data_IF_403220579619
#
_entry.id   IF_403220579619
#
_cell.length_a   1.000
_cell.length_b   1.000
_cell.length_c   1.000
_cell.angle_alpha   90.00
_cell.angle_beta   90.00
_cell.angle_gamma   90.00
#
_symmetry.space_group_name_H-M   'P 1'
#
loop_
_entity.id
_entity.type
_entity.pdbx_description
1 polymer ?
#
# COMPACT_ATOMS: atom_id res chain seq x y z
N UNK A 1 27.79 -2.25 13.45
CA UNK A 1 27.92 -0.90 13.33
C UNK A 1 29.77 -0.87 13.97
N UNK A 2 30.18 -1.40 15.05
CA UNK A 2 31.19 -0.95 15.92
C UNK A 2 32.54 -0.55 15.19
N UNK A 3 32.70 -1.41 13.87
CA UNK A 3 33.57 -1.22 12.92
C UNK A 3 34.36 -0.23 12.30
N UNK A 4 32.67 0.56 12.03
CA UNK A 4 32.23 1.76 10.91
C UNK A 4 32.55 3.02 11.41
N UNK A 5 32.38 2.82 13.06
CA UNK A 5 32.15 4.44 14.31
C UNK A 5 33.47 5.32 14.06
N UNK A 6 34.89 4.33 14.14
CA UNK A 6 36.11 5.20 14.19
C UNK A 6 36.03 5.78 12.60
N UNK A 7 35.92 5.62 11.52
CA UNK A 7 35.68 5.80 9.89
C UNK A 7 35.35 7.42 10.11
N UNK A 8 33.40 7.14 10.49
CA UNK A 8 32.73 8.12 10.43
C UNK A 8 33.08 9.24 11.28
N UNK A 9 33.88 8.89 12.46
CA UNK A 9 34.15 9.43 13.52
C UNK A 9 35.80 10.69 12.73
N UNK A 10 35.96 10.03 12.05
CA UNK A 10 37.54 10.75 11.62
C UNK A 10 37.29 11.50 10.49
N UNK A 11 36.09 11.85 9.92
CA UNK A 11 35.35 12.48 9.09
C UNK A 11 35.88 11.56 8.05
N UNK A 12 36.74 10.48 7.43
CA UNK A 12 36.93 10.35 6.33
C UNK A 12 36.21 9.70 5.74
N UNK A 13 34.59 9.27 5.88
CA UNK A 13 33.69 8.62 5.27
C UNK A 13 32.46 9.20 5.37
N UNK A 14 32.21 9.59 4.12
CA UNK A 14 30.79 10.26 4.13
C UNK A 14 29.51 9.06 3.51
N UNK A 15 28.88 9.07 4.91
CA UNK A 15 27.55 7.67 4.74
C UNK A 15 26.41 8.41 4.33
N UNK A 16 25.47 7.54 3.28
CA UNK A 16 24.24 7.73 3.49
C UNK A 16 23.75 6.61 3.67
N UNK A 17 22.32 6.15 5.00
CA UNK A 17 21.92 5.53 5.65
C UNK A 17 20.34 5.26 5.61
N UNK A 18 19.61 4.27 5.44
CA UNK A 18 18.16 4.20 5.05
C UNK A 18 17.83 2.98 6.84
N UNK A 19 17.03 3.33 7.29
CA UNK A 19 16.36 2.78 8.21
C UNK A 19 15.00 2.70 8.63
N UNK A 20 14.21 2.00 9.27
CA UNK A 20 13.05 2.20 9.83
C UNK A 20 12.64 3.37 10.52
N UNK A 21 12.25 3.62 11.33
CA UNK A 21 11.79 4.50 12.45
C UNK A 21 11.98 3.92 13.91
N UNK A 22 11.39 2.33 13.67
CA UNK A 22 11.45 1.61 14.71
C UNK A 22 12.76 1.19 15.26
N UNK A 23 13.57 0.75 13.67
CA UNK A 23 14.99 0.17 13.93
C UNK A 23 16.37 1.72 14.50
N UNK A 24 15.40 3.03 13.94
CA UNK A 24 16.30 3.89 14.83
C UNK A 24 16.16 4.40 16.05
N UNK A 25 15.06 4.39 16.60
CA UNK A 25 14.51 4.39 18.01
C UNK A 25 14.78 3.05 18.70
N UNK A 26 14.96 2.21 18.20
CA UNK A 26 15.56 0.86 19.30
C UNK A 26 17.26 0.84 19.27
N UNK A 27 17.90 1.41 17.95
CA UNK A 27 19.50 1.17 17.92
C UNK A 27 19.95 2.19 17.43
N UNK A 28 19.43 3.76 16.88
CA UNK A 28 20.33 4.17 16.47
C UNK A 28 19.93 5.76 17.32
N UNK A 29 19.45 5.78 17.86
CA UNK A 29 18.78 6.92 18.91
C UNK A 29 19.58 7.10 20.29
N UNK A 30 20.32 5.16 20.74
CA UNK A 30 20.57 5.22 21.96
C UNK A 30 22.07 5.28 21.77
N UNK A 31 22.80 5.65 20.56
CA UNK A 31 23.94 5.80 20.33
C UNK A 31 24.33 7.37 20.08
N UNK A 32 24.59 8.16 21.42
CA UNK A 32 24.79 9.79 20.98
C UNK A 32 25.98 10.17 20.18
N UNK A 33 26.70 9.70 19.85
CA UNK A 33 28.35 9.58 19.65
C UNK A 33 27.94 10.00 17.89
N UNK A 34 27.30 9.04 17.45
CA UNK A 34 26.33 8.41 15.84
C UNK A 34 25.69 9.93 15.74
N UNK A 35 24.41 10.01 16.60
CA UNK A 35 23.77 10.85 16.36
C UNK A 35 24.13 11.74 16.50
N UNK A 36 24.88 12.94 16.73
CA UNK A 36 25.75 14.37 16.48
C UNK A 36 26.21 14.34 15.03
N UNK A 37 26.48 13.18 14.45
CA UNK A 37 27.42 13.78 12.85
C UNK A 37 26.22 12.85 11.69
N UNK A 38 25.38 12.56 11.92
CA UNK A 38 24.04 12.38 11.01
C UNK A 38 23.11 13.38 10.95
N UNK A 39 22.72 13.84 9.89
CA UNK A 39 21.34 14.59 9.45
C UNK A 39 20.41 13.59 8.95
N UNK A 40 19.29 13.80 9.81
CA UNK A 40 18.13 13.12 9.56
C UNK A 40 17.37 13.66 8.74
N UNK A 41 17.07 12.91 7.78
CA UNK A 41 16.37 12.76 6.71
C UNK A 41 14.75 12.62 6.76
N UNK A 42 13.77 12.59 7.58
CA UNK A 42 12.33 12.22 7.19
C UNK A 42 11.70 12.07 6.20
N UNK A 43 11.16 10.66 5.44
CA UNK A 43 11.09 10.38 4.63
C UNK A 43 9.65 9.71 4.67
N UNK A 44 8.46 10.41 4.23
CA UNK A 44 7.52 9.98 4.77
C UNK A 44 6.28 9.72 3.36
N UNK A 45 5.22 8.77 3.72
CA UNK A 45 4.52 7.98 3.26
C UNK A 45 3.77 8.92 2.07
N UNK A 46 3.92 8.61 0.66
CA UNK A 46 3.14 9.93 -0.52
C UNK A 46 1.99 9.47 -0.59
N UNK A 47 1.59 10.71 -0.97
CA UNK A 47 0.21 10.77 -1.57
C UNK A 47 -0.76 9.81 -2.36
N UNK A 48 -1.89 9.85 -2.67
CA UNK A 48 -2.31 8.60 -3.86
C UNK A 48 -1.71 9.34 -5.30
N UNK A 49 -1.96 10.03 -5.49
CA UNK A 49 -1.64 10.93 -6.73
C UNK A 49 -0.01 10.82 -6.27
N UNK A 50 0.44 11.25 -5.99
CA UNK A 50 2.16 11.41 -6.17
C UNK A 50 2.68 9.74 -6.22
N UNK A 51 1.75 8.66 -5.85
CA UNK A 51 2.14 7.21 -5.80
C UNK A 51 1.95 6.75 -7.52
N UNK A 52 0.87 6.93 -7.57
CA UNK A 52 0.06 7.01 -9.39
C UNK A 52 1.37 7.80 -9.86
N UNK A 53 1.89 8.76 -10.21
CA UNK A 53 2.77 9.29 -10.69
C UNK A 53 4.14 8.38 -10.47
N UNK A 54 4.34 7.87 -9.37
CA UNK A 54 5.88 7.23 -9.12
C UNK A 54 5.71 5.59 -9.78
N UNK A 55 4.34 4.94 -9.85
CA UNK A 55 4.38 3.88 -10.71
C UNK A 55 4.11 3.99 -12.26
N UNK A 56 3.57 4.89 -12.35
CA UNK A 56 3.64 5.55 -13.95
C UNK A 56 5.24 5.65 -14.75
N UNK A 57 6.13 6.30 -13.05
CA UNK A 57 7.53 6.36 -14.06
C UNK A 57 7.96 4.64 -13.80
N UNK A 58 7.99 4.09 -12.78
CA UNK A 58 8.01 2.88 -13.13
C UNK A 58 7.60 1.63 -14.07
N UNK A 59 6.32 1.71 -14.61
CA UNK A 59 5.61 1.16 -15.71
C UNK A 59 6.72 0.61 -16.90
N UNK A 60 7.43 1.75 -17.28
CA UNK A 60 8.21 1.00 -18.25
C UNK A 60 9.17 -0.40 -18.00
N UNK A 61 9.60 -0.16 -16.80
CA UNK A 61 10.66 -1.37 -16.64
C UNK A 61 9.69 -2.50 -16.01
N UNK A 62 8.61 -2.27 -15.21
CA UNK A 62 7.79 -3.58 -14.84
C UNK A 62 7.31 -4.03 -15.97
N UNK A 63 6.33 -3.55 -17.43
CA UNK A 63 6.33 -4.01 -18.47
C UNK A 63 7.06 -5.06 -19.44
N UNK A 64 8.42 -4.31 -19.28
CA UNK A 64 9.71 -5.04 -19.84
C UNK A 64 10.40 -6.14 -19.35
N UNK A 65 9.93 -5.95 -17.82
CA UNK A 65 10.71 -7.24 -16.94
C UNK A 65 9.48 -8.73 -16.73
N UNK A 66 8.23 -8.19 -17.01
CA UNK A 66 7.43 -9.37 -17.13
C UNK A 66 6.67 -9.65 -18.47
N UNK A 67 7.38 -8.90 -19.48
CA UNK A 67 6.98 -9.08 -20.70
C UNK A 67 5.55 -9.08 -21.25
N UNK A 68 4.53 -7.68 -20.24
CA UNK A 68 3.20 -7.88 -20.10
C UNK A 68 2.94 -6.00 -20.55
N UNK A 69 1.79 -5.41 -20.79
CA UNK A 69 1.47 -4.22 -20.91
C UNK A 69 0.51 -4.00 -19.57
N UNK A 70 0.84 -2.41 -19.33
CA UNK A 70 0.07 -2.12 -17.80
C UNK A 70 -1.13 -1.10 -18.58
N UNK A 71 -2.26 -1.46 -18.27
CA UNK A 71 -3.36 -0.29 -18.40
C UNK A 71 -2.58 0.72 -17.46
N UNK A 72 -3.02 2.23 -17.82
CA UNK A 72 -3.21 3.11 -17.01
C UNK A 72 -4.04 3.20 -16.16
N UNK A 73 -5.07 2.58 -16.20
CA UNK A 73 -6.64 2.47 -15.15
C UNK A 73 -6.16 1.11 -13.94
N UNK A 74 -5.08 0.20 -14.41
CA UNK A 74 -4.95 -0.71 -13.74
C UNK A 74 -4.09 0.00 -12.11
N UNK A 75 -2.83 0.93 -12.82
CA UNK A 75 -2.12 1.85 -11.76
C UNK A 75 -2.88 2.31 -10.85
N UNK A 76 -3.78 3.24 -11.15
CA UNK A 76 -4.79 3.84 -10.59
C UNK A 76 -5.60 3.07 -9.61
N UNK A 77 -6.52 2.12 -10.27
CA UNK A 77 -6.81 1.07 -9.31
C UNK A 77 -5.77 0.41 -7.97
N UNK A 78 -4.92 0.02 -8.47
CA UNK A 78 -3.72 -0.29 -7.79
C UNK A 78 -3.28 0.09 -6.41
N UNK A 79 -2.87 1.75 -6.59
CA UNK A 79 -2.91 2.58 -5.68
C UNK A 79 -4.06 2.68 -4.70
N UNK A 80 -5.37 2.61 -4.98
CA UNK A 80 -6.64 2.71 -4.59
C UNK A 80 -6.97 1.49 -3.45
N UNK A 81 -6.58 0.48 -4.38
CA UNK A 81 -6.90 -0.81 -3.55
C UNK A 81 -6.38 -1.00 -2.51
N UNK A 82 -4.71 -0.76 -2.55
CA UNK A 82 -3.22 -1.15 -1.86
C UNK A 82 -3.58 -0.06 -0.23
N UNK A 83 -3.98 1.09 -0.79
CA UNK A 83 -4.21 2.06 0.25
C UNK A 83 -5.46 1.10 0.60
N UNK A 84 -6.49 0.81 0.93
CA UNK A 84 -7.46 0.69 1.40
C UNK A 84 -7.62 -0.53 1.88
N UNK A 85 -6.82 -1.99 1.23
CA UNK A 85 -6.72 -2.86 1.78
C UNK A 85 -6.15 -3.57 2.28
N UNK A 86 -4.47 -2.68 2.51
CA UNK A 86 -2.91 -3.44 2.24
C UNK A 86 -2.41 -2.07 3.71
N UNK A 87 -3.02 -2.49 4.88
CA UNK A 87 -2.75 -1.12 6.30
C UNK A 87 -1.49 -1.31 6.27
N UNK A 88 -0.97 -2.89 6.28
CA UNK A 88 0.47 -3.10 7.34
C UNK A 88 1.79 -2.79 6.62
N UNK A 89 1.56 -2.10 5.04
CA UNK A 89 2.46 -1.64 4.57
C UNK A 89 2.10 -0.36 3.85
N UNK A 90 3.31 0.38 3.40
CA UNK A 90 3.37 1.69 3.04
C UNK A 90 3.30 2.29 1.82
N UNK A 91 3.02 3.07 1.24
CA UNK A 91 3.22 3.40 -0.29
C UNK A 91 4.32 4.35 -0.40
N UNK A 92 5.14 4.26 -1.32
CA UNK A 92 4.35 3.17 -2.58
C UNK A 92 5.07 1.91 -2.69
N UNK A 93 5.45 0.87 -1.72
CA UNK A 93 5.84 0.32 -1.66
C UNK A 93 4.79 -1.09 -2.23
N UNK A 94 3.46 -1.16 -1.14
CA UNK A 94 2.75 -1.64 -1.26
C UNK A 94 1.62 -1.51 -3.11
N UNK A 95 1.89 -0.52 -3.30
CA UNK A 95 1.04 -0.50 -4.75
C UNK A 95 2.08 -1.15 -5.71
N UNK A 96 3.16 -1.35 -5.25
CA UNK A 96 4.53 -1.27 -6.04
C UNK A 96 4.10 -3.11 -6.63
N UNK A 97 4.40 -3.76 -5.14
CA UNK A 97 3.89 -5.37 -4.95
C UNK A 97 2.81 -5.88 -5.44
N UNK A 98 1.75 -4.78 -5.50
CA UNK A 98 0.68 -5.41 -5.84
C UNK A 98 0.28 -5.52 -7.61
N UNK A 99 1.09 -3.81 -8.17
CA UNK A 99 1.19 -4.24 -9.90
C UNK A 99 2.01 -5.83 -10.20
N UNK A 100 3.11 -5.67 -9.32
CA UNK A 100 4.34 -6.86 -9.89
C UNK A 100 3.78 -8.11 -9.27
N UNK A 101 2.84 -8.44 -8.47
CA UNK A 101 1.91 -9.40 -8.62
C UNK A 101 1.35 -9.77 -9.37
N UNK A 102 0.48 -8.51 -9.98
CA UNK A 102 -0.45 -9.17 -10.79
C UNK A 102 0.32 -8.86 -12.78
N UNK A 103 1.71 -8.29 -12.69
CA UNK A 103 2.26 -8.72 -13.56
C UNK A 103 2.88 -10.49 -13.75
N UNK A 104 3.15 -10.59 -12.88
CA UNK A 104 3.68 -11.90 -12.76
C UNK A 104 2.73 -13.40 -12.80
N UNK A 105 1.06 -13.12 -12.53
CA UNK A 105 0.38 -13.40 -12.51
C UNK A 105 -0.22 -13.69 -14.12
N UNK A 106 -0.44 -12.50 -14.86
CA UNK A 106 -0.23 -12.42 -15.98
C UNK A 106 0.89 -12.98 -16.79
N UNK A 107 1.39 -12.92 -16.51
CA UNK A 107 2.98 -14.06 -17.32
C UNK A 107 2.53 -15.19 -18.05
N UNK A 108 2.02 -15.49 -16.25
CA UNK A 108 2.45 -17.62 -16.65
C UNK A 108 1.06 -17.76 -17.34
N UNK A 109 0.42 -16.91 -17.61
CA UNK A 109 -0.62 -17.26 -18.97
C UNK A 109 -0.60 -17.52 -20.08
N UNK A 110 1.02 -17.19 -20.49
CA UNK A 110 2.09 -17.97 -22.02
C UNK A 110 0.93 -17.47 -23.34
N UNK A 111 0.34 -15.98 -23.14
CA UNK A 111 -0.60 -15.74 -24.18
C UNK A 111 0.46 -14.61 -25.14
N UNK A 112 -0.02 -14.49 -26.26
CA UNK A 112 0.31 -12.81 -27.00
C UNK A 112 -0.79 -12.23 -26.42
N UNK A 113 0.10 -10.41 -26.32
CA UNK A 113 -0.73 -9.89 -25.55
C UNK A 113 -1.19 -9.47 -24.02
N UNK A 114 -0.76 -9.74 -23.68
CA UNK A 114 -1.00 -9.94 -22.13
C UNK A 114 -1.05 -8.72 -21.33
N UNK A 115 -2.01 -8.17 -20.85
CA UNK A 115 -2.49 -6.87 -20.45
C UNK A 115 -2.82 -6.84 -18.90
N UNK A 116 -2.59 -6.36 -18.11
CA UNK A 116 -2.84 -5.97 -16.54
C UNK A 116 -3.89 -4.99 -16.71
N UNK A 117 -5.30 -5.58 -16.56
CA UNK A 117 -6.44 -4.21 -16.35
C UNK A 117 -6.68 -4.23 -14.98
N UNK A 118 -7.88 -3.67 -14.57
CA UNK A 118 -8.54 -3.36 -13.26
C UNK A 118 -8.54 -4.50 -12.79
N UNK A 119 -9.36 -5.59 -13.46
CA UNK A 119 -9.90 -6.76 -12.70
C UNK A 119 -8.91 -8.09 -12.54
N UNK A 120 -8.03 -7.65 -13.07
CA UNK A 120 -6.51 -8.48 -12.37
C UNK A 120 -6.13 -7.84 -11.08
N UNK A 121 -6.32 -6.70 -10.82
CA UNK A 121 -5.60 -5.79 -9.95
C UNK A 121 -6.56 -6.22 -8.42
N UNK A 122 -8.05 -6.60 -8.28
CA UNK A 122 -8.98 -6.42 -8.10
C UNK A 122 -9.11 -8.26 -7.32
N UNK A 123 -8.61 -8.85 -8.09
CA UNK A 123 -8.48 -10.29 -8.27
C UNK A 123 -7.05 -10.48 -6.83
N UNK A 124 -6.44 -9.80 -7.37
CA UNK A 124 -4.74 -9.61 -6.64
C UNK A 124 -5.01 -9.37 -5.71
N UNK A 125 -5.80 -8.25 -5.00
CA UNK A 125 -5.97 -7.54 -4.07
C UNK A 125 -6.71 -8.35 -3.23
N UNK A 126 -7.76 -9.17 -3.54
CA UNK A 126 -8.38 -10.50 -2.66
C UNK A 126 -8.09 -11.33 -2.20
N UNK A 127 -6.93 -11.75 -3.28
CA UNK A 127 -5.87 -13.04 -2.77
C UNK A 127 -4.52 -12.16 -2.10
N UNK A 128 -3.98 -11.49 -2.08
CA UNK A 128 -2.99 -10.46 -0.78
C UNK A 128 -4.06 -10.47 0.81
N UNK A 129 -5.00 -9.67 0.53
CA UNK A 129 -6.09 -9.65 1.74
C UNK A 129 -7.05 -10.33 2.25
N UNK A 130 -6.92 -11.81 1.49
CA UNK A 130 -7.37 -12.88 2.23
C UNK A 130 -8.65 -12.41 2.14
N UNK A 131 -9.39 -11.69 1.52
CA UNK A 131 -10.78 -11.48 1.64
C UNK A 131 -11.79 -12.05 -0.15
N UNK A 132 -13.18 -12.33 0.44
CA UNK A 132 -13.46 -12.46 -1.23
C UNK A 132 -14.17 -11.70 -2.23
N UNK A 133 -13.48 -11.99 -3.27
CA UNK A 133 -13.22 -11.10 -5.07
C UNK A 133 -14.75 -10.79 -5.02
N UNK A 134 -15.90 -10.77 -4.60
CA UNK A 134 -17.26 -10.22 -4.44
C UNK A 134 -17.38 -8.90 -3.57
N UNK A 135 -15.71 -9.51 -2.35
CA UNK A 135 -16.38 -7.83 -1.72
C UNK A 135 -15.43 -6.63 -1.97
N UNK A 136 -14.70 -6.99 -2.66
CA UNK A 136 -13.49 -6.39 -3.38
C UNK A 136 -14.02 -5.21 -5.00
N UNK A 137 -15.26 -6.25 -5.62
CA UNK A 137 -15.60 -5.50 -6.77
C UNK A 137 -17.04 -4.91 -6.47
N UNK A 138 -17.35 -4.99 -5.51
CA UNK A 138 -18.98 -3.72 -5.07
C UNK A 138 -18.60 -2.47 -4.62
N UNK A 139 -18.58 -1.90 -4.95
CA UNK A 139 -18.63 -0.36 -4.27
C UNK A 139 -19.57 -0.16 -2.69
N UNK A 140 -18.60 0.24 -2.08
CA UNK A 140 -19.24 0.09 -0.47
C UNK A 140 -20.20 0.94 -0.63
N UNK A 141 -20.78 2.01 -0.79
CA UNK A 141 -22.16 2.56 -1.03
C UNK A 141 -23.29 1.37 -0.95
N UNK A 142 -23.61 0.70 -2.00
CA UNK A 142 -24.56 -0.54 -2.16
C UNK A 142 -24.77 -0.88 -0.76
N UNK A 143 -23.35 -1.35 0.05
CA UNK A 143 -23.50 -2.66 0.97
C UNK A 143 -23.66 -2.35 2.81
N UNK A 144 -23.59 -0.67 2.52
CA UNK A 144 -24.24 0.07 3.97
C UNK A 144 -25.67 0.61 3.86
N UNK A 145 -25.92 0.66 2.57
CA UNK A 145 -27.62 0.75 2.32
C UNK A 145 -28.53 -0.36 2.49
N UNK A 146 -28.43 -2.14 2.60
CA UNK A 146 -28.00 -3.18 2.77
C UNK A 146 -27.96 -3.08 4.23
N UNK A 147 -26.65 -2.67 5.35
CA UNK A 147 -26.83 -2.98 6.61
C UNK A 147 -27.61 -2.40 7.38
N UNK A 148 -28.03 -0.68 7.32
CA UNK A 148 -29.01 -0.32 7.65
C UNK A 148 -30.53 -0.96 8.03
N UNK A 149 -30.86 -1.51 6.95
CA UNK A 149 -32.18 -2.74 6.32
C UNK A 149 -32.02 -4.02 7.11
N UNK A 150 -30.72 -4.53 7.32
CA UNK A 150 -30.27 -5.92 7.82
C UNK A 150 -29.95 -5.70 9.29
N UNK A 151 -29.60 -4.72 9.84
CA UNK A 151 -29.39 -4.25 11.43
C UNK A 151 -30.76 -4.21 11.72
N UNK A 152 -31.82 -3.44 11.31
CA UNK A 152 -33.16 -2.90 11.74
C UNK A 152 -34.12 -4.08 12.04
N UNK A 153 -34.04 -5.18 10.86
CA UNK A 153 -34.52 -6.73 10.84
C UNK A 153 -34.11 -7.70 12.10
N UNK A 154 -33.12 -7.14 12.46
CA UNK A 154 -32.62 -8.13 13.71
C UNK A 154 -32.47 -6.96 14.82
N UNK A 155 -32.96 -6.00 15.38
CA UNK A 155 -32.72 -4.99 16.38
C UNK A 155 -33.87 -4.32 16.43
N UNK A 156 -34.59 -4.76 17.34
CA UNK A 156 -36.27 -4.21 17.95
C UNK A 156 -36.23 -3.20 18.68
N UNK A 157 -36.46 -1.87 18.69
CA UNK A 157 -36.75 -0.99 19.53
C UNK A 157 -35.22 -0.09 19.73
N UNK A 158 -34.08 -0.44 19.11
CA UNK A 158 -32.82 0.71 18.71
C UNK A 158 -32.64 1.32 17.92
N UNK A 159 -34.04 1.90 17.33
CA UNK A 159 -33.03 2.60 16.22
C UNK A 159 -32.61 4.26 16.00
N UNK A 160 -32.30 4.44 17.36
CA UNK A 160 -31.68 5.87 17.52
C UNK A 160 -29.98 5.40 17.80
N UNK A 161 -30.00 3.75 18.23
CA UNK A 161 -28.53 3.73 18.83
C UNK A 161 -27.79 3.05 17.30
N UNK A 162 -28.62 2.08 16.26
CA UNK A 162 -28.33 1.84 14.82
C UNK A 162 -28.42 3.30 14.05
N UNK A 163 -28.37 4.43 14.06
CA UNK A 163 -28.67 5.69 13.57
C UNK A 163 -27.32 5.75 13.86
N UNK A 164 -27.25 6.51 14.79
CA UNK A 164 -25.48 6.77 15.43
C UNK A 164 -24.28 5.96 15.20
N UNK A 165 -24.32 4.98 15.40
CA UNK A 165 -23.55 3.82 15.20
C UNK A 165 -23.57 3.81 12.94
N UNK A 166 -23.93 4.02 12.34
CA UNK A 166 -23.96 3.79 10.74
C UNK A 166 -23.69 5.83 10.33
N UNK A 167 -24.02 6.09 11.24
CA UNK A 167 -23.35 7.82 10.81
C UNK A 167 -21.98 7.69 11.11
N UNK A 168 -21.57 7.49 12.18
CA UNK A 168 -20.24 7.10 12.59
C UNK A 168 -19.64 6.25 11.37
N UNK A 169 -19.95 5.12 11.24
CA UNK A 169 -19.08 4.52 9.66
C UNK A 169 -19.53 5.29 8.40
N UNK A 170 -20.10 5.82 8.47
CA UNK A 170 -19.95 6.50 6.76
C UNK A 170 -19.33 7.76 6.99
N UNK A 171 -18.85 8.57 7.95
CA UNK A 171 -18.06 9.62 8.14
C UNK A 171 -16.75 9.22 8.44
N UNK A 172 -16.22 7.86 8.30
CA UNK A 172 -14.53 7.52 8.45
C UNK A 172 -14.60 6.59 6.99
#
# INVERSE_FOLDING_TARGET
ANMIKPAITKGNLKVIASTTWEEFYDSFEKDRALMRRFYRVSIDEPDSDTTVRILNGLKPRLEQFHNVQIDKKAIEKAVTMATRYMSDKKNPDKSIDLIDAACAVERIKDKQGLVVDEELIDIQVARIANIPESKVASDVSDKVIDLDAHIKDKLFGQDEVVHQVLERLYVN
#
